data_IF_083509743682
#
_entry.id   IF_083509743682
#
_cell.length_a   1.000
_cell.length_b   1.000
_cell.length_c   1.000
_cell.angle_alpha   90.00
_cell.angle_beta   90.00
_cell.angle_gamma   90.00
#
_symmetry.space_group_name_H-M   'P 1'
#
loop_
_entity.id
_entity.type
_entity.pdbx_description
1 polymer ?
#
# COMPACT_ATOMS: atom_id res chain seq x y z
N UNK A 1 -19.51 37.14 9.54
CA UNK A 1 -19.04 37.18 10.45
C UNK A 1 -17.45 35.82 9.58
N UNK A 2 -16.46 35.96 10.26
CA UNK A 2 -15.44 35.36 9.61
C UNK A 2 -15.96 33.87 9.80
N UNK A 3 -16.01 32.74 8.88
CA UNK A 3 -16.26 31.66 8.84
C UNK A 3 -15.08 31.30 9.75
N UNK A 4 -15.31 30.83 11.01
CA UNK A 4 -14.19 30.29 12.07
C UNK A 4 -14.26 28.60 11.35
N UNK A 5 -13.35 28.25 10.42
CA UNK A 5 -12.86 26.59 10.66
C UNK A 5 -12.61 26.10 11.28
N UNK A 6 -13.53 24.88 11.66
CA UNK A 6 -12.91 24.14 13.29
C UNK A 6 -11.77 23.17 12.49
N UNK A 7 -10.76 23.20 13.20
CA UNK A 7 -9.91 22.41 13.10
C UNK A 7 -9.98 21.40 12.81
N UNK A 8 -9.33 20.11 11.38
CA UNK A 8 -9.69 18.68 11.29
C UNK A 8 -9.34 18.01 12.46
N UNK A 9 -10.28 17.15 12.58
CA UNK A 9 -10.21 15.85 13.53
C UNK A 9 -9.07 15.07 14.04
N UNK A 10 -8.37 14.57 14.77
CA UNK A 10 -7.27 13.55 14.48
C UNK A 10 -7.13 12.48 16.05
N UNK A 11 -6.56 11.56 15.03
CA UNK A 11 -6.33 10.58 16.70
C UNK A 11 -4.75 10.79 16.64
N UNK A 12 -4.52 10.29 18.36
CA UNK A 12 -2.96 9.45 17.85
C UNK A 12 -2.77 8.33 17.71
N UNK A 13 -2.02 7.58 16.76
CA UNK A 13 -1.31 6.26 17.02
C UNK A 13 -0.17 6.15 16.70
N UNK A 14 0.18 4.59 16.70
CA UNK A 14 1.49 4.49 15.87
C UNK A 14 1.67 3.78 14.97
N UNK A 15 2.90 4.46 14.24
CA UNK A 15 3.07 3.82 13.45
C UNK A 15 4.74 3.43 13.42
N UNK A 16 4.93 2.03 12.82
CA UNK A 16 6.00 1.76 12.79
C UNK A 16 7.07 1.75 11.28
N UNK A 17 7.69 2.70 11.93
CA UNK A 17 8.37 3.33 11.44
C UNK A 17 10.08 2.31 10.89
N UNK A 18 11.09 2.49 10.15
CA UNK A 18 12.40 1.77 9.18
C UNK A 18 13.51 2.24 10.79
N UNK A 19 13.66 0.83 11.34
CA UNK A 19 14.52 0.57 12.35
C UNK A 19 15.99 0.27 11.20
N UNK A 20 16.58 1.35 11.84
CA UNK A 20 18.05 1.05 10.50
C UNK A 20 18.88 -0.49 11.61
N UNK A 21 19.69 -1.20 10.47
CA UNK A 21 20.37 -2.51 11.36
C UNK A 21 21.36 -1.70 12.52
N UNK A 22 22.30 -2.63 13.04
CA UNK A 22 23.22 -2.35 14.30
C UNK A 22 24.10 -1.85 13.24
N UNK A 23 25.23 -0.78 13.73
CA UNK A 23 26.18 0.02 12.64
C UNK A 23 26.93 -1.60 12.43
N UNK A 24 27.33 -0.89 10.97
CA UNK A 24 28.37 -2.00 9.76
C UNK A 24 27.38 -3.50 9.66
N UNK A 25 26.13 -3.79 10.01
CA UNK A 25 25.07 -4.45 9.41
C UNK A 25 24.52 -4.30 8.19
N UNK A 26 24.09 -5.19 7.45
CA UNK A 26 23.03 -5.01 6.26
C UNK A 26 21.83 -5.37 6.72
N UNK A 27 20.86 -4.61 6.13
CA UNK A 27 19.72 -4.85 6.13
C UNK A 27 19.41 -6.12 5.52
N UNK A 28 18.88 -7.00 6.68
CA UNK A 28 18.21 -8.58 6.16
C UNK A 28 17.06 -8.40 5.22
N UNK A 29 17.33 -9.51 4.24
CA UNK A 29 16.40 -9.98 3.48
C UNK A 29 15.08 -10.20 3.96
N UNK A 30 14.00 -9.84 4.09
CA UNK A 30 12.31 -9.86 4.45
C UNK A 30 11.75 -10.91 3.78
N UNK A 31 11.31 -12.40 4.43
CA UNK A 31 10.72 -13.66 3.60
C UNK A 31 9.31 -12.63 4.06
N UNK A 32 8.57 -12.50 3.39
CA UNK A 32 7.18 -12.54 3.61
C UNK A 32 6.67 -13.83 3.94
N UNK A 33 5.61 -14.02 4.51
CA UNK A 33 4.45 -14.55 5.31
C UNK A 33 4.92 -15.50 6.07
N UNK A 34 6.29 -14.88 6.90
CA UNK A 34 6.81 -15.94 7.56
C UNK A 34 7.03 -15.49 9.18
N UNK A 35 6.65 -16.05 10.16
CA UNK A 35 6.83 -15.58 11.90
C UNK A 35 7.92 -14.51 11.35
N UNK A 36 8.94 -14.70 11.13
CA UNK A 36 10.21 -13.84 11.33
C UNK A 36 9.42 -12.40 10.39
N UNK A 37 9.42 -12.44 9.77
CA UNK A 37 8.72 -11.21 9.05
C UNK A 37 7.84 -10.47 9.97
N UNK A 38 6.90 -11.57 10.51
CA UNK A 38 5.79 -10.40 11.57
C UNK A 38 6.57 -10.26 12.93
N UNK A 39 7.80 -10.72 13.87
CA UNK A 39 8.70 -10.29 14.45
C UNK A 39 9.71 -9.25 14.10
N UNK A 40 9.60 -8.54 12.89
CA UNK A 40 10.26 -7.64 12.75
C UNK A 40 10.32 -6.34 14.02
N UNK A 41 11.71 -6.06 14.12
CA UNK A 41 11.39 -5.12 14.93
C UNK A 41 11.73 -3.46 13.66
N UNK A 42 10.54 -2.59 14.32
CA UNK A 42 10.59 -1.10 13.90
C UNK A 42 10.76 -0.06 14.93
N UNK A 43 11.27 0.93 14.39
CA UNK A 43 11.37 2.50 15.12
C UNK A 43 9.59 3.06 15.37
N UNK A 44 9.21 2.14 16.44
CA UNK A 44 7.56 2.97 16.52
C UNK A 44 7.50 4.47 17.30
N UNK A 45 6.66 4.86 16.49
CA UNK A 45 6.35 6.41 16.39
C UNK A 45 5.16 7.02 16.87
N UNK A 46 4.90 7.56 18.00
CA UNK A 46 3.17 8.08 18.18
C UNK A 46 3.26 9.44 17.72
N UNK A 47 2.21 9.36 16.60
CA UNK A 47 1.90 10.38 15.26
C UNK A 47 0.58 11.39 15.83
N UNK A 48 0.20 12.26 15.16
CA UNK A 48 -1.23 12.59 14.88
C UNK A 48 -1.47 12.20 13.64
N UNK A 49 -2.74 11.13 12.99
CA UNK A 49 -3.53 10.82 12.16
C UNK A 49 -4.43 11.94 11.85
N UNK A 50 -4.58 12.66 10.70
CA UNK A 50 -5.66 13.38 10.90
C UNK A 50 -7.05 12.42 9.86
N UNK A 51 -7.95 12.72 10.50
CA UNK A 51 -9.18 12.65 9.63
C UNK A 51 -8.98 13.21 8.06
N UNK A 52 -9.25 12.86 7.22
CA UNK A 52 -9.35 13.01 5.98
C UNK A 52 -11.15 13.75 5.67
N UNK A 53 -12.06 13.08 6.40
CA UNK A 53 -13.28 13.36 6.15
C UNK A 53 -13.55 14.93 6.96
N UNK A 54 -12.72 15.40 7.78
CA UNK A 54 -12.48 16.53 8.62
C UNK A 54 -12.04 17.79 8.06
N UNK A 55 -10.91 17.09 6.51
CA UNK A 55 -10.39 18.34 6.08
C UNK A 55 -11.03 19.03 4.81
N UNK A 56 -11.07 20.14 4.63
CA UNK A 56 -11.09 21.25 3.48
C UNK A 56 -10.35 20.69 2.11
N UNK A 57 -9.10 19.91 2.33
CA UNK A 57 -8.29 20.06 1.18
C UNK A 57 -9.19 18.85 0.28
N UNK A 58 -8.38 18.97 -0.89
CA UNK A 58 -9.15 18.20 -2.30
C UNK A 58 -7.35 17.20 -2.38
N UNK A 59 -7.67 15.87 -2.05
CA UNK A 59 -6.78 14.84 -1.49
C UNK A 59 -6.23 14.47 -3.31
N UNK A 60 -5.16 14.59 -3.95
CA UNK A 60 -5.31 13.91 -4.97
C UNK A 60 -3.93 13.68 -5.23
N UNK A 61 -3.77 12.40 -6.40
CA UNK A 61 -2.90 11.64 -6.58
C UNK A 61 -1.55 12.40 -6.98
N UNK A 62 -1.55 13.12 -7.74
CA UNK A 62 -0.49 13.70 -8.18
C UNK A 62 0.07 14.63 -7.37
N UNK A 63 -0.39 15.27 -6.42
CA UNK A 63 -0.13 16.19 -5.09
C UNK A 63 0.64 15.48 -4.02
N UNK A 64 -0.50 14.84 -3.63
CA UNK A 64 -0.34 14.26 -1.70
C UNK A 64 0.16 12.99 -2.19
N UNK A 65 0.04 11.96 -3.02
CA UNK A 65 0.26 10.63 -3.39
C UNK A 65 -0.87 9.66 -3.31
N UNK A 66 -2.00 10.19 -2.99
CA UNK A 66 -3.18 9.31 -2.21
C UNK A 66 -4.41 9.74 -2.88
N UNK A 67 -5.49 9.46 -3.05
CA UNK A 67 -6.92 10.00 -3.31
C UNK A 67 -8.20 8.94 -2.46
N UNK A 68 -8.80 9.45 -1.73
CA UNK A 68 -10.12 9.03 -1.78
C UNK A 68 -11.02 9.47 -2.99
N UNK A 69 -12.13 8.25 -3.30
CA UNK A 69 -12.69 7.91 -4.40
C UNK A 69 -14.04 7.51 -4.16
N UNK A 70 -15.33 7.90 -4.51
CA UNK A 70 -16.66 6.82 -4.73
C UNK A 70 -15.78 5.26 -5.69
N UNK A 71 -16.37 4.08 -5.30
CA UNK A 71 -16.19 2.99 -5.76
C UNK A 71 -16.91 2.69 -6.46
N UNK A 72 -16.80 2.47 -7.88
CA UNK A 72 -17.54 2.06 -9.20
C UNK A 72 -17.37 0.04 -9.15
N UNK A 73 -16.68 -0.19 -8.30
CA UNK A 73 -16.84 -1.73 -8.30
C UNK A 73 -18.07 -2.50 -8.55
N UNK A 74 -18.60 -3.32 -9.25
CA UNK A 74 -19.69 -4.04 -9.24
C UNK A 74 -19.52 -5.17 -7.84
N UNK A 75 -18.27 -5.44 -8.33
CA UNK A 75 -18.03 -7.31 -7.26
C UNK A 75 -18.38 -6.61 -5.50
N UNK A 76 -19.88 -7.48 -5.54
CA UNK A 76 -19.96 -7.32 -3.87
C UNK A 76 -19.59 -8.94 -2.98
N UNK A 77 -19.35 -9.83 -3.40
CA UNK A 77 -19.30 -11.25 -3.02
C UNK A 77 -18.02 -11.41 -3.48
N UNK A 78 -16.86 -11.55 -1.92
CA UNK A 78 -15.50 -11.16 -2.13
C UNK A 78 -14.85 -12.63 -1.76
N UNK A 79 -15.55 -14.10 -1.81
CA UNK A 79 -14.97 -15.29 -1.68
C UNK A 79 -13.98 -16.29 -2.81
N UNK A 80 -13.88 -15.32 -3.60
CA UNK A 80 -12.90 -16.22 -4.56
C UNK A 80 -11.43 -15.74 -3.94
N UNK A 81 -10.61 -16.72 -4.69
CA UNK A 81 -9.11 -16.58 -4.76
C UNK A 81 -8.74 -15.43 -5.47
N UNK A 82 -8.91 -14.31 -5.15
CA UNK A 82 -8.16 -12.78 -6.07
C UNK A 82 -6.69 -12.99 -6.16
N UNK A 83 -5.83 -14.04 -5.41
CA UNK A 83 -4.72 -13.53 -5.20
C UNK A 83 -3.70 -13.38 -6.84
N UNK A 84 -3.98 -14.20 -7.38
CA UNK A 84 -3.54 -14.52 -8.97
C UNK A 84 -3.87 -14.12 -10.27
N UNK A 85 -5.08 -13.67 -10.20
CA UNK A 85 -6.41 -12.97 -11.10
C UNK A 85 -7.77 -12.48 -10.79
N UNK A 86 -8.34 -11.62 -11.34
CA UNK A 86 -9.28 -10.87 -11.63
C UNK A 86 -10.39 -11.83 -12.35
N UNK A 87 -11.66 -11.87 -11.87
CA UNK A 87 -12.82 -12.10 -12.65
C UNK A 87 -12.45 -10.52 -13.52
N UNK A 88 -13.17 -10.98 -14.93
CA UNK A 88 -13.10 -10.10 -15.68
C UNK A 88 -13.49 -9.03 -15.75
N UNK A 89 -15.25 -9.09 -15.07
CA UNK A 89 -16.13 -7.61 -15.11
C UNK A 89 -15.15 -7.31 -13.85
N UNK A 90 -14.84 -7.48 -12.59
CA UNK A 90 -14.01 -6.74 -11.79
C UNK A 90 -12.25 -6.10 -12.46
N UNK A 91 -11.70 -6.96 -13.24
CA UNK A 91 -10.81 -6.31 -13.59
C UNK A 91 -11.11 -5.22 -14.47
N UNK A 92 -12.36 -4.95 -15.66
CA UNK A 92 -12.82 -4.15 -16.03
C UNK A 92 -13.39 -2.37 -15.11
N UNK A 93 -14.02 -2.98 -14.06
CA UNK A 93 -14.73 -2.02 -13.06
C UNK A 93 -13.28 -1.15 -12.45
N UNK A 94 -12.26 -1.90 -12.03
CA UNK A 94 -10.62 -1.59 -11.55
C UNK A 94 -9.94 -0.61 -12.92
N UNK A 95 -9.98 -1.14 -14.36
CA UNK A 95 -9.54 -0.25 -14.72
C UNK A 95 -10.40 0.72 -15.32
N UNK A 96 -11.19 0.99 -15.34
CA UNK A 96 -12.36 2.05 -15.78
C UNK A 96 -12.44 3.31 -14.50
N UNK A 97 -12.09 2.95 -13.34
CA UNK A 97 -11.65 3.15 -11.66
C UNK A 97 -11.00 4.10 -12.41
N UNK A 98 -9.30 3.55 -12.15
CA UNK A 98 -8.35 4.26 -12.44
C UNK A 98 -8.72 5.20 -13.82
N UNK A 99 -8.61 4.71 -15.25
CA UNK A 99 -9.01 5.61 -15.91
C UNK A 99 -9.70 6.78 -15.75
N UNK A 100 -10.51 7.06 -15.02
CA UNK A 100 -11.20 8.18 -14.73
C UNK A 100 -10.69 8.88 -13.83
N UNK A 101 -9.99 8.21 -12.43
CA UNK A 101 -9.14 9.21 -11.94
C UNK A 101 -8.01 9.53 -12.52
N UNK A 102 -7.78 9.33 -13.07
CA UNK A 102 -6.03 9.57 -13.40
C UNK A 102 -5.89 10.19 -14.90
N UNK A 103 -6.83 9.95 -15.67
CA UNK A 103 -6.93 10.07 -17.09
C UNK A 103 -5.76 9.00 -18.14
N UNK A 104 -5.27 7.81 -17.14
CA UNK A 104 -4.38 7.12 -17.36
C UNK A 104 -5.24 6.49 -18.91
N UNK A 105 -4.37 5.82 -20.47
CA UNK A 105 -4.85 5.22 -21.32
C UNK A 105 -5.21 4.05 -21.29
N UNK A 106 -3.84 3.66 -20.28
CA UNK A 106 -4.03 2.17 -20.45
C UNK A 106 -3.75 1.54 -18.85
N UNK A 107 -4.37 0.68 -18.48
CA UNK A 107 -4.49 0.03 -17.17
C UNK A 107 -4.40 -1.67 -16.91
N UNK A 108 -2.95 -1.85 -16.21
CA UNK A 108 -2.46 -3.13 -15.86
C UNK A 108 -2.99 -4.28 -14.76
N UNK A 109 -3.88 -4.69 -14.30
CA UNK A 109 -3.83 -5.02 -12.67
C UNK A 109 -2.98 -6.08 -12.59
N UNK A 110 -2.02 -6.14 -12.21
CA UNK A 110 -1.38 -7.32 -12.02
C UNK A 110 -0.95 -8.12 -10.49
N UNK A 111 -0.63 -9.32 -10.37
CA UNK A 111 -1.03 -10.24 -9.46
C UNK A 111 0.63 -9.90 -8.60
N UNK A 112 0.28 -10.35 -7.00
CA UNK A 112 -0.55 -10.66 -6.65
C UNK A 112 -1.16 -10.23 -5.98
N UNK A 113 -2.69 -9.80 -5.88
CA UNK A 113 -3.40 -9.01 -5.06
C UNK A 113 -3.57 -9.35 -3.87
N UNK A 114 -4.23 -8.43 -2.30
CA UNK A 114 -4.20 -8.26 -1.49
C UNK A 114 -5.31 -8.44 -0.78
N UNK A 115 -5.89 -9.64 -0.11
CA UNK A 115 -6.89 -9.71 0.50
C UNK A 115 -6.70 -9.57 1.95
N UNK A 116 -6.82 -8.83 2.73
CA UNK A 116 -6.48 -8.96 3.73
C UNK A 116 -8.12 -9.13 5.19
N UNK A 117 -8.41 -10.01 5.74
CA UNK A 117 -9.40 -10.70 6.83
C UNK A 117 -9.14 -11.39 7.91
N UNK A 118 -7.66 -11.19 8.39
CA UNK A 118 -6.99 -11.63 9.89
C UNK A 118 -7.01 -10.26 10.49
N UNK A 119 -6.99 -10.38 11.85
CA UNK A 119 -6.43 -9.87 12.74
C UNK A 119 -5.47 -10.05 13.15
N UNK A 120 -4.74 -8.60 13.57
CA UNK A 120 -3.56 -8.12 14.13
C UNK A 120 -3.35 -9.38 14.77
N UNK A 121 -4.03 -9.33 16.08
CA UNK A 121 -3.89 -9.81 17.50
C UNK A 121 -3.44 -11.16 17.40
N UNK A 122 -4.17 -12.15 15.98
CA UNK A 122 -3.52 -13.55 15.58
C UNK A 122 -2.10 -13.11 15.84
N UNK A 123 -1.10 -12.51 14.83
CA UNK A 123 0.58 -12.30 14.96
C UNK A 123 0.49 -12.07 16.52
N UNK A 124 -0.02 -10.80 16.95
CA UNK A 124 0.68 -11.10 18.21
C UNK A 124 0.69 -12.02 19.43
N UNK A 125 -0.30 -13.19 18.72
CA UNK A 125 -0.34 -14.23 19.93
C UNK A 125 0.67 -15.84 19.55
N UNK A 126 1.42 -15.39 18.44
CA UNK A 126 2.34 -16.60 17.63
C UNK A 126 2.58 -16.86 19.05
N UNK A 127 2.88 -18.01 19.20
CA UNK A 127 4.20 -19.01 20.33
C UNK A 127 5.45 -18.37 20.32
N UNK A 128 6.29 -18.15 21.06
CA UNK A 128 7.71 -17.70 20.98
C UNK A 128 8.73 -19.03 20.61
N UNK A 129 8.18 -20.24 20.41
CA UNK A 129 8.64 -21.33 20.23
C UNK A 129 8.28 -21.94 18.24
N UNK A 130 7.74 -20.89 18.00
CA UNK A 130 7.41 -21.22 16.54
C UNK A 130 9.09 -20.75 15.97
N UNK A 131 9.07 -21.36 15.26
CA UNK A 131 10.54 -20.90 14.16
C UNK A 131 10.25 -19.64 13.27
N UNK A 132 11.54 -18.56 12.92
CA UNK A 132 11.14 -17.89 12.10
C UNK A 132 10.84 -18.00 10.46
N UNK A 133 11.53 -18.96 10.39
CA UNK A 133 11.11 -19.41 8.78
C UNK A 133 9.49 -20.33 8.74
N UNK A 134 8.79 -20.16 9.91
CA UNK A 134 7.72 -21.11 9.63
C UNK A 134 7.09 -19.82 8.65
N UNK A 135 5.61 -20.58 7.51
CA UNK A 135 4.82 -19.86 6.78
C UNK A 135 3.91 -20.03 7.71
N UNK A 136 3.32 -18.58 7.48
CA UNK A 136 1.80 -18.13 8.10
C UNK A 136 1.28 -18.09 7.35
N UNK A 137 -0.19 -18.66 7.27
CA UNK A 137 -1.14 -18.54 6.39
C UNK A 137 -2.05 -18.22 6.76
N UNK A 138 -1.61 -16.79 7.19
CA UNK A 138 -2.62 -15.93 7.01
C UNK A 138 -2.59 -14.25 6.70
N UNK A 139 -3.24 -13.42 6.58
CA UNK A 139 -3.58 -12.37 5.77
C UNK A 139 -4.14 -10.90 7.23
N UNK A 140 -3.24 -10.42 7.81
CA UNK A 140 -3.49 -9.49 8.65
C UNK A 140 -3.11 -8.17 8.30
N UNK A 141 -3.75 -6.63 8.97
CA UNK A 141 -3.42 -5.91 8.47
C UNK A 141 -1.72 -5.46 8.76
N UNK A 142 -0.57 -4.79 7.30
CA UNK A 142 0.40 -4.66 7.47
C UNK A 142 0.38 -3.36 8.64
N UNK A 143 1.01 -3.61 9.52
CA UNK A 143 0.80 -2.70 10.70
C UNK A 143 2.77 -1.73 10.64
N UNK A 144 3.25 -1.89 9.44
CA UNK A 144 4.64 -1.38 9.22
C UNK A 144 4.55 -0.30 8.25
N UNK A 145 5.00 0.62 8.30
CA UNK A 145 4.65 1.59 7.44
C UNK A 145 5.99 1.83 5.99
N UNK A 146 5.75 1.58 4.75
CA UNK A 146 6.21 0.72 3.26
C UNK A 146 5.37 1.43 2.20
N UNK A 147 5.81 1.89 1.52
CA UNK A 147 5.00 2.04 0.03
C UNK A 147 6.11 0.12 -1.02
N UNK A 148 4.80 -0.26 -1.50
CA UNK A 148 5.05 -1.61 -1.90
C UNK A 148 6.00 -2.01 -2.88
N UNK A 149 6.54 -0.92 -3.99
CA UNK A 149 7.69 -0.60 -4.73
C UNK A 149 8.49 0.73 -4.41
N UNK A 150 10.07 0.08 -4.46
CA UNK A 150 10.84 1.20 -4.79
C UNK A 150 11.11 1.75 -5.80
N UNK A 151 11.94 2.44 -6.12
CA UNK A 151 11.99 2.60 -7.81
C UNK A 151 12.69 1.93 -8.87
N UNK A 152 13.35 0.86 -8.11
CA UNK A 152 13.93 -0.20 -8.77
C UNK A 152 13.34 -1.53 -8.79
N UNK A 153 12.32 -1.30 -7.31
CA UNK A 153 10.56 -2.37 -7.48
C UNK A 153 10.07 -2.68 -8.39
N UNK A 154 9.75 -0.78 -8.68
CA UNK A 154 8.55 -0.94 -9.84
C UNK A 154 9.44 -1.53 -11.02
N UNK A 155 10.57 -1.47 -11.58
CA UNK A 155 10.94 -1.61 -12.95
C UNK A 155 11.36 -3.46 -12.94
N UNK A 156 11.59 -4.05 -11.38
CA UNK A 156 11.42 -5.07 -11.00
C UNK A 156 9.77 -6.02 -11.41
N UNK A 157 8.96 -5.43 -11.00
CA UNK A 157 7.79 -6.09 -10.85
C UNK A 157 6.97 -5.74 -12.78
N UNK A 158 7.72 -5.05 -13.51
CA UNK A 158 7.36 -4.70 -14.90
C UNK A 158 7.79 -5.60 -15.54
N UNK A 159 9.40 -6.38 -15.34
CA UNK A 159 10.16 -7.01 -15.74
C UNK A 159 9.66 -8.50 -15.54
N UNK A 160 8.55 -8.70 -14.98
CA UNK A 160 8.73 -10.25 -14.43
C UNK A 160 7.13 -10.38 -14.66
N UNK A 161 6.61 -9.41 -15.17
CA UNK A 161 5.30 -10.20 -15.67
C UNK A 161 5.13 -10.50 -17.29
N UNK A 162 4.53 -11.82 -17.74
CA UNK A 162 3.74 -12.57 -18.27
C UNK A 162 4.07 -11.28 -19.96
N UNK A 163 3.37 -10.42 -19.72
CA UNK A 163 3.52 -9.19 -20.51
C UNK A 163 4.63 -7.85 -20.45
N UNK A 164 5.71 -8.67 -20.11
CA UNK A 164 6.26 -7.56 -20.03
C UNK A 164 7.19 -6.97 -21.11
N UNK A 165 7.25 -8.02 -22.21
CA UNK A 165 7.27 -6.99 -23.59
C UNK A 165 6.62 -6.04 -24.13
N UNK A 166 5.07 -6.15 -23.98
CA UNK A 166 4.46 -4.89 -24.88
C UNK A 166 4.42 -3.95 -23.54
N UNK A 167 4.53 -4.11 -22.18
CA UNK A 167 4.59 -3.54 -21.45
C UNK A 167 5.46 -2.44 -21.27
N UNK A 168 6.62 -2.85 -21.38
CA UNK A 168 8.08 -1.96 -21.70
C UNK A 168 8.00 -1.11 -23.03
N UNK A 169 7.16 -1.77 -24.21
CA UNK A 169 6.51 -0.63 -25.58
C UNK A 169 6.04 0.73 -24.81
N UNK A 170 5.03 0.65 -23.47
CA UNK A 170 4.57 1.63 -23.20
C UNK A 170 5.22 2.62 -22.11
N UNK A 171 6.35 2.41 -21.45
CA UNK A 171 6.96 2.70 -20.82
C UNK A 171 7.97 3.82 -21.44
N UNK A 172 7.96 4.14 -22.88
CA UNK A 172 8.52 5.34 -23.38
C UNK A 172 8.04 6.74 -22.93
N UNK A 173 6.76 6.75 -22.59
CA UNK A 173 5.50 7.45 -22.10
C UNK A 173 5.88 7.53 -20.20
N UNK A 174 4.86 8.09 -19.54
CA UNK A 174 4.67 8.20 -18.24
C UNK A 174 3.99 7.20 -18.22
N UNK A 175 4.60 6.31 -16.91
CA UNK A 175 3.76 5.33 -16.57
C UNK A 175 4.04 5.32 -15.09
N UNK A 176 3.20 4.50 -14.35
CA UNK A 176 3.34 4.26 -12.89
C UNK A 176 2.33 2.94 -12.50
N UNK A 177 2.80 2.63 -10.84
CA UNK A 177 2.35 1.85 -10.04
C UNK A 177 0.82 2.34 -8.76
N UNK A 178 -0.36 2.78 -9.19
CA UNK A 178 -1.08 2.98 -8.64
C UNK A 178 -2.40 1.56 -7.77
N UNK A 179 -2.19 1.53 -6.81
CA UNK A 179 -2.66 0.42 -5.93
C UNK A 179 -4.44 0.85 -5.61
N UNK A 180 -5.51 0.16 -6.14
CA UNK A 180 -7.15 0.27 -5.70
C UNK A 180 -6.58 -0.48 -4.71
N UNK A 181 -7.01 0.32 -3.06
CA UNK A 181 -7.60 -0.11 -1.69
C UNK A 181 -8.55 -0.20 -1.45
N UNK A 182 -9.28 -1.27 -1.35
CA UNK A 182 -11.21 -1.11 -1.10
C UNK A 182 -11.60 -1.65 -0.15
N UNK A 183 -11.83 -1.46 0.83
CA UNK A 183 -13.01 -2.06 1.77
C UNK A 183 -13.88 -2.87 1.13
N UNK A 184 -13.90 -4.40 2.06
CA UNK A 184 -14.67 -5.42 1.76
C UNK A 184 -16.10 -5.58 2.86
N UNK A 185 -16.22 -4.76 3.92
CA UNK A 185 -16.86 -4.12 5.00
C UNK A 185 -16.62 -2.89 5.60
N UNK A 186 -17.54 -2.35 6.42
CA UNK A 186 -17.08 -1.57 6.60
C UNK A 186 -16.08 -0.96 8.02
N UNK A 187 -15.24 -0.64 8.03
CA UNK A 187 -13.88 -0.20 8.67
C UNK A 187 -14.10 0.41 9.65
N UNK A 188 -14.32 -0.52 10.31
CA UNK A 188 -14.35 -0.30 12.36
C UNK A 188 -13.12 -0.25 13.25
N UNK A 189 -11.80 -0.71 12.37
CA UNK A 189 -10.85 -0.87 13.18
C UNK A 189 -10.10 -1.12 12.24
N UNK A 190 -8.76 -0.93 12.28
CA UNK A 190 -7.11 -1.08 11.86
C UNK A 190 -7.11 -0.30 11.05
N UNK A 191 -7.52 0.81 10.57
CA UNK A 191 -7.71 1.62 9.21
C UNK A 191 -6.54 1.83 8.77
N UNK A 192 -6.05 1.96 6.80
CA UNK A 192 -5.08 2.34 6.54
C UNK A 192 -4.98 4.07 6.60
N UNK A 193 -3.68 4.18 7.27
CA UNK A 193 -3.14 5.70 7.06
C UNK A 193 -1.83 5.65 5.76
N UNK A 194 -2.10 6.81 5.54
CA UNK A 194 -1.40 6.95 4.32
C UNK A 194 -0.68 8.85 4.70
N UNK A 195 1.01 8.96 3.86
CA UNK A 195 1.19 10.17 4.47
C UNK A 195 1.65 10.73 2.77
N UNK A 196 1.46 11.81 3.68
CA UNK A 196 1.26 13.18 2.60
C UNK A 196 2.62 12.83 1.70
N UNK A 197 2.58 12.65 -0.01
CA UNK A 197 3.73 12.36 -0.33
C UNK A 197 4.78 14.10 -0.25
N UNK A 198 4.44 14.76 -0.25
CA UNK A 198 5.29 16.38 0.09
C UNK A 198 5.26 16.66 1.46
N UNK A 199 5.30 15.52 2.26
CA UNK A 199 6.05 15.79 3.67
C UNK A 199 7.03 14.70 4.14
N UNK A 200 7.28 13.73 2.90
CA UNK A 200 8.23 12.89 2.72
C UNK A 200 9.86 13.24 2.30
N UNK A 201 10.56 13.12 2.50
CA UNK A 201 12.08 13.26 2.06
C UNK A 201 12.51 11.98 1.29
N UNK A 202 13.11 12.17 -0.38
CA UNK A 202 13.56 11.03 -0.64
C UNK A 202 14.77 10.52 0.47
N UNK A 203 15.21 11.20 1.25
CA UNK A 203 16.49 10.70 2.34
C UNK A 203 15.67 9.74 3.29
N UNK A 204 14.36 9.92 3.50
CA UNK A 204 13.84 8.99 4.59
C UNK A 204 13.28 7.80 4.20
N UNK A 205 13.32 7.48 2.85
CA UNK A 205 13.22 5.97 1.92
C UNK A 205 14.13 5.20 1.97
N UNK A 206 14.20 4.09 2.72
CA UNK A 206 14.86 3.44 2.40
C UNK A 206 14.61 2.17 1.77
N UNK A 207 15.27 1.40 0.69
CA UNK A 207 15.19 0.53 -0.19
C UNK A 207 14.87 -0.95 0.59
N UNK A 208 14.10 -1.80 0.79
CA UNK A 208 14.27 -3.11 1.45
C UNK A 208 13.40 -4.33 0.45
N UNK A 209 15.19 -5.12 0.44
CA UNK A 209 14.46 -6.15 0.09
C UNK A 209 13.88 -7.36 0.49
N UNK A 210 12.68 -7.54 -0.36
CA UNK A 210 11.46 -8.02 0.18
C UNK A 210 11.90 -9.71 -0.84
N UNK A 211 11.36 -10.68 0.31
CA UNK A 211 11.37 -12.12 -1.17
C UNK A 211 10.21 -13.22 -0.51
N UNK A 212 9.50 -13.85 -1.68
CA UNK A 212 8.61 -14.43 -1.85
C UNK A 212 8.88 -15.63 -1.98
N UNK A 213 8.85 -17.22 -1.01
CA UNK A 213 9.35 -18.61 -0.92
C UNK A 213 7.92 -18.98 -2.10
N UNK A 214 8.04 -19.84 -2.57
CA UNK A 214 6.97 -20.01 -3.21
C UNK A 214 7.22 -21.86 -4.15
N UNK A 215 6.40 -22.45 -3.96
CA UNK A 215 7.05 -23.99 -4.00
C UNK A 215 7.47 -24.76 -2.20
N UNK A 216 7.30 -25.83 -2.49
CA UNK A 216 8.14 -26.60 -1.36
C UNK A 216 9.44 -27.45 -1.74
N UNK A 217 10.13 -27.21 -0.79
CA UNK A 217 11.85 -28.24 -0.66
C UNK A 217 11.26 -29.44 -1.43
N UNK A 218 12.57 -29.90 -2.20
CA UNK A 218 12.81 -29.25 -2.58
C UNK A 218 12.91 -27.76 -3.96
N UNK A 219 11.57 -28.03 -4.77
CA UNK A 219 11.18 -27.28 -5.54
C UNK A 219 11.03 -26.02 -4.71
N UNK A 220 11.57 -25.13 -4.39
CA UNK A 220 11.53 -23.42 -4.03
C UNK A 220 11.64 -22.57 -5.32
N UNK A 221 11.16 -21.60 -5.86
CA UNK A 221 11.43 -20.86 -6.21
C UNK A 221 11.59 -19.36 -5.28
N UNK A 222 12.48 -18.83 -5.41
CA UNK A 222 12.53 -17.45 -4.60
C UNK A 222 12.33 -16.14 -5.35
N UNK A 223 11.34 -15.59 -5.09
CA UNK A 223 10.96 -13.97 -5.90
C UNK A 223 11.39 -12.76 -4.98
N UNK A 224 12.53 -12.40 -5.42
CA UNK A 224 12.40 -10.70 -4.88
C UNK A 224 12.10 -9.88 -4.63
N UNK A 225 11.80 -8.97 -4.40
CA UNK A 225 11.16 -7.29 -4.88
C UNK A 225 11.97 -6.20 -4.45
N UNK A 226 11.66 -5.33 -4.48
CA UNK A 226 12.46 -4.39 -3.28
C UNK A 226 11.25 -3.18 -3.52
N UNK A 227 11.09 -2.85 -1.65
CA UNK A 227 10.40 -1.78 -1.41
C UNK A 227 10.44 -0.68 -0.64
N UNK A 228 9.95 0.37 -0.55
CA UNK A 228 10.46 1.51 0.46
C UNK A 228 9.71 1.05 1.78
N UNK A 229 10.84 0.91 2.91
CA UNK A 229 10.55 1.06 4.40
C UNK A 229 11.06 3.12 4.57
N UNK A 230 10.15 3.58 5.57
CA UNK A 230 10.83 5.02 5.31
C UNK A 230 10.75 5.15 6.91
N UNK A 231 12.25 5.98 7.32
CA UNK A 231 12.75 6.46 8.62
C UNK A 231 11.40 7.45 9.23
N UNK A 232 11.64 7.34 10.46
CA UNK A 232 10.66 8.17 11.53
C UNK A 232 10.86 9.76 10.97
N UNK A 233 9.83 10.49 10.99
CA UNK A 233 10.53 12.14 10.71
C UNK A 233 8.97 12.87 11.15
N UNK A 234 9.54 14.17 12.15
CA UNK A 234 8.00 15.39 12.59
C UNK A 234 7.53 15.42 11.41
N UNK A 235 8.43 15.85 10.74
CA UNK A 235 7.63 16.24 9.45
C UNK A 235 6.46 15.34 8.58
N UNK A 236 6.40 14.63 8.94
CA UNK A 236 5.31 13.85 8.28
C UNK A 236 3.91 14.00 8.56
N UNK A 237 3.49 13.93 7.45
CA UNK A 237 1.64 14.50 7.71
C UNK A 237 0.84 12.98 7.11
N UNK A 238 0.52 12.67 8.28
CA UNK A 238 -0.41 11.41 8.38
C UNK A 238 -2.07 11.44 8.00
N UNK A 239 -2.66 10.97 7.39
CA UNK A 239 -3.90 10.95 7.20
C UNK A 239 -4.64 9.97 7.16
N UNK A 240 -6.12 9.45 7.31
CA UNK A 240 -6.56 8.42 7.41
C UNK A 240 -8.12 8.33 7.03
N UNK A 241 -8.98 7.94 6.33
CA UNK A 241 -10.76 7.83 6.52
C UNK A 241 -11.44 7.30 7.26
N UNK A 242 -11.94 8.11 8.57
CA UNK A 242 -13.05 7.20 9.37
C UNK A 242 -14.04 6.48 8.67
N UNK A 243 -14.21 5.29 8.98
CA UNK A 243 -15.66 4.79 8.89
C UNK A 243 -15.82 4.12 7.82
N UNK A 244 -14.75 4.33 6.54
CA UNK A 244 -14.67 3.95 5.48
C UNK A 244 -16.02 2.93 4.99
N UNK A 245 -16.46 2.80 3.62
CA UNK A 245 -17.35 1.79 3.21
C UNK A 245 -17.12 1.07 2.57
N UNK A 246 -18.07 0.24 1.97
CA UNK A 246 -17.58 -0.67 0.57
C UNK A 246 -17.67 0.16 -0.40
N UNK A 247 -18.60 1.11 -0.55
CA UNK A 247 -18.55 2.17 -1.89
C UNK A 247 -17.79 3.36 -2.07
N UNK A 248 -16.46 3.31 -1.31
CA UNK A 248 -15.40 4.22 -1.37
C UNK A 248 -14.09 3.19 -1.77
N UNK A 249 -13.46 4.02 -2.24
CA UNK A 249 -12.26 3.10 -2.76
C UNK A 249 -10.89 4.62 -2.31
N UNK A 250 -9.56 3.96 -1.78
CA UNK A 250 -8.46 5.03 -2.08
C UNK A 250 -7.27 4.21 -3.18
N UNK A 251 -7.13 5.12 -3.36
CA UNK A 251 -5.80 4.98 -4.60
C UNK A 251 -4.57 5.65 -3.86
N UNK A 252 -3.54 4.84 -4.46
CA UNK A 252 -2.18 4.64 -3.31
C UNK A 252 -1.60 4.80 -4.31
N UNK A 253 -0.41 5.84 -4.78
CA UNK A 253 0.41 5.92 -5.84
C UNK A 253 1.75 5.13 -5.38
N UNK A 254 1.95 4.12 -5.99
CA UNK A 254 3.47 3.50 -5.09
C UNK A 254 4.59 3.36 -6.24
N UNK A 255 4.28 4.09 -7.83
CA UNK A 255 5.53 4.52 -8.46
C UNK A 255 4.94 5.43 -9.57
N UNK A 256 5.26 6.94 -9.66
CA UNK A 256 5.77 7.38 -11.09
C UNK A 256 6.41 7.78 -11.73
N UNK A 257 6.79 7.44 -12.98
CA UNK A 257 8.06 7.40 -13.69
C UNK A 257 8.33 9.01 -14.28
N UNK A 258 7.36 9.95 -14.14
CA UNK A 258 7.49 11.65 -14.28
C UNK A 258 7.96 12.10 -12.97
N UNK A 259 9.03 13.18 -13.65
CA UNK A 259 9.91 14.06 -12.56
C UNK A 259 9.55 15.80 -11.92
N UNK A 260 8.61 15.77 -12.55
CA UNK A 260 8.18 17.14 -12.90
C UNK A 260 7.47 17.63 -11.27
N UNK A 261 8.26 17.13 -10.08
CA UNK A 261 7.62 17.73 -8.87
C UNK A 261 6.51 16.92 -8.40
N UNK A 262 5.39 15.96 -9.05
CA UNK A 262 4.28 15.54 -8.48
C UNK A 262 4.96 14.89 -7.27
N UNK A 263 3.98 14.15 -6.58
CA UNK A 263 4.00 13.08 -5.65
C UNK A 263 4.49 11.52 -6.66
N UNK A 264 5.14 10.97 -6.24
CA UNK A 264 5.63 9.67 -7.42
C UNK A 264 5.95 8.16 -6.22
N UNK A 265 4.85 8.57 -4.97
CA UNK A 265 5.29 7.49 -4.28
C UNK A 265 4.08 7.46 -2.53
N UNK A 266 3.81 6.77 -1.98
CA UNK A 266 3.33 7.11 -1.05
C UNK A 266 3.10 6.16 0.48
N UNK A 267 4.15 6.68 1.12
CA UNK A 267 4.33 5.45 2.69
C UNK A 267 2.66 5.47 2.85
N UNK A 268 2.83 4.41 3.38
CA UNK A 268 1.31 3.73 4.00
C UNK A 268 1.44 2.49 5.24
N UNK A 269 0.54 2.56 6.02
CA UNK A 269 0.23 1.50 7.12
C UNK A 269 -1.19 1.49 8.04
N UNK A 270 -1.50 0.05 8.01
CA UNK A 270 -2.40 0.37 8.80
C UNK A 270 -1.65 0.63 10.58
N UNK A 271 -3.03 1.08 10.87
CA UNK A 271 -3.05 1.84 12.34
C UNK A 271 -3.99 1.63 13.32
N UNK A 272 -3.96 1.45 14.81
CA UNK A 272 -4.92 1.40 15.62
C UNK A 272 -5.28 2.53 16.35
N UNK A 273 -6.25 2.66 16.42
CA UNK A 273 -6.85 4.58 16.87
C UNK A 273 -7.75 3.77 17.90
N UNK A 274 -8.14 4.77 18.87
CA UNK A 274 -8.52 4.99 20.28
C UNK A 274 -9.88 4.28 20.33
N UNK A 275 -10.55 4.04 18.64
CA UNK A 275 -12.03 4.37 18.55
C UNK A 275 -12.36 2.62 17.23
N UNK A 276 -11.29 2.02 18.01
CA UNK A 276 -11.37 0.25 17.08
C UNK A 276 -12.32 0.12 17.47
N UNK A 277 -13.37 -0.69 16.95
CA UNK A 277 -14.03 -1.92 17.76
C UNK A 277 -14.20 -3.22 16.30
N UNK A 278 -15.16 -3.78 17.49
CA UNK A 278 -15.91 -4.44 16.38
C UNK A 278 -15.14 -6.08 15.54
N UNK A 279 -15.37 -6.43 14.48
CA UNK A 279 -14.89 -7.68 13.94
C UNK A 279 -13.89 -7.30 13.26
N UNK A 280 -12.07 -8.05 12.56
CA UNK A 280 -10.97 -7.65 11.84
C UNK A 280 -11.84 -7.15 10.61
N UNK A 281 -10.96 -5.80 10.64
CA UNK A 281 -11.00 -5.33 8.86
C UNK A 281 -10.95 -6.69 7.96
N UNK A 282 -11.68 -6.37 6.64
CA UNK A 282 -11.56 -6.67 5.72
C UNK A 282 -11.66 -6.20 4.29
N UNK A 283 -10.78 -6.17 3.73
CA UNK A 283 -9.82 -5.00 2.43
C UNK A 283 -9.28 -5.99 1.65
N UNK A 284 -9.67 -5.70 0.34
CA UNK A 284 -8.41 -5.97 -1.00
C UNK A 284 -7.47 -4.74 -1.35
N UNK A 285 -6.27 -5.47 -1.79
CA UNK A 285 -5.61 -4.27 -2.37
C UNK A 285 -5.12 -4.99 -3.98
N UNK A 286 -5.89 -3.93 -4.85
CA UNK A 286 -5.30 -4.87 -6.01
C UNK A 286 -4.56 -3.41 -7.19
N UNK A 287 -3.40 -4.43 -7.41
CA UNK A 287 -2.08 -3.42 -7.98
C UNK A 287 -2.35 -3.21 -9.11
N UNK A 288 -2.49 -2.10 -9.69
CA UNK A 288 -2.17 -1.66 -11.11
C UNK A 288 -1.18 -0.99 -11.81
N UNK A 289 -0.46 -1.92 -12.77
CA UNK A 289 0.01 -0.90 -13.60
C UNK A 289 -0.58 0.25 -14.42
N UNK A 290 -0.15 1.44 -14.65
CA UNK A 290 -0.88 2.73 -15.37
C UNK A 290 0.03 2.97 -16.41
N UNK A 291 -0.39 3.91 -17.59
CA UNK A 291 0.70 4.36 -18.51
C UNK A 291 -0.76 5.36 -19.21
N UNK A 292 0.18 6.28 -19.56
CA UNK A 292 -0.02 7.43 -20.05
C UNK A 292 0.83 7.86 -21.47
N UNK A 293 0.30 7.07 -22.34
CA UNK A 293 0.71 6.51 -23.59
C UNK A 293 0.97 8.39 -24.48
N UNK A 294 -0.30 9.58 -24.22
CA UNK A 294 0.30 10.67 -24.31
C UNK A 294 0.46 11.94 -23.32
N UNK A 295 1.52 10.94 -22.59
CA UNK A 295 2.29 12.14 -21.90
C UNK A 295 3.87 11.56 -21.68
N UNK A 296 4.69 12.50 -21.42
CA UNK A 296 6.26 12.22 -22.15
C UNK A 296 6.93 12.42 -20.53
N UNK A 297 7.41 11.48 -20.07
CA UNK A 297 8.49 11.28 -18.70
C UNK A 297 8.80 12.33 -18.22
N UNK A 298 9.64 13.03 -19.08
CA UNK A 298 10.29 14.28 -18.85
C UNK A 298 10.07 15.94 -18.70
#
# INVERSE_FOLDING_TARGET
MPHVTKAPESVQAYVNCHLPPAKGEKYPVQYIATVGFQRAKYDEQLVNVTDSRTCEDDFKLDTHGFQWVESTIQEKQWDGDYRFGLPSQLQKDVQDLLKRHTGATYVHPFAPHVIRRDSHQKIVNIEDDVPDDAMLNMQPPAMFVHVDQSYDGAQIILDRLPEAEMLRAKTHNRWGIINVWQPLKPVNREPLAVCDARSVDESDLVPVTTRIVIGKPPNTMNKDNEQWHMKASPKHKWYYASNMTTDEALLIKCFDSKLDGRARRTPHTAIQTPNDFGPPRESIEIRCLVFWEDQEKE
#
